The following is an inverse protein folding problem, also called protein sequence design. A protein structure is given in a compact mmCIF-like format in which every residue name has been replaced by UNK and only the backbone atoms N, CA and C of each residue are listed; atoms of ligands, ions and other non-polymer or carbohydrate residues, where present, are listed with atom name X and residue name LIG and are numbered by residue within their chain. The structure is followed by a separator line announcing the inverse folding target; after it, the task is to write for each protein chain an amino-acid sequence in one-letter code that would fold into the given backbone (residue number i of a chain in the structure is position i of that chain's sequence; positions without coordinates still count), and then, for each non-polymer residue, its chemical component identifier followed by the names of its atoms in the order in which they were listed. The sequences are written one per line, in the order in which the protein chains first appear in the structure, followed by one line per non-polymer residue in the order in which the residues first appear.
data_IF_089759583663
#
_entry.id   IF_089759583663
#
_cell.length_a   1.000
_cell.length_b   1.000
_cell.length_c   1.000
_cell.angle_alpha   90.00
_cell.angle_beta   90.00
_cell.angle_gamma   90.00
#
_symmetry.space_group_name_H-M   'P 1'
#
loop_
_entity.id
_entity.type
_entity.pdbx_description
1 polymer ?
#
# COMPACT_ATOMS: atom_id res chain seq x y z
N UNK A 1 -15.25 28.90 6.71
CA UNK A 1 -15.32 28.65 4.81
C UNK A 1 -13.99 27.56 4.51
N UNK A 2 -14.13 26.47 4.17
CA UNK A 2 -13.59 25.34 3.86
C UNK A 2 -12.68 25.51 2.83
N UNK A 3 -11.59 25.93 2.65
CA UNK A 3 -10.47 25.85 2.00
C UNK A 3 -10.35 24.63 1.38
N UNK A 4 -10.64 24.30 0.21
CA UNK A 4 -10.52 23.07 -0.59
C UNK A 4 -9.27 23.49 -1.34
N UNK A 5 -7.90 22.85 -1.03
CA UNK A 5 -6.78 23.01 -1.75
C UNK A 5 -7.35 21.72 -2.85
N UNK A 6 -7.38 22.74 -3.92
CA UNK A 6 -7.73 21.79 -5.16
C UNK A 6 -6.45 21.55 -5.85
N UNK A 7 -6.26 20.05 -6.21
CA UNK A 7 -4.93 19.51 -6.63
C UNK A 7 -4.59 19.52 -8.10
N UNK A 8 -4.11 20.72 -8.24
CA UNK A 8 -3.59 21.08 -9.82
C UNK A 8 -3.27 19.59 -10.15
N UNK A 9 -3.85 18.94 -11.38
CA UNK A 9 -3.10 17.52 -11.73
C UNK A 9 -1.78 18.01 -12.77
N UNK A 10 -2.01 19.10 -13.27
CA UNK A 10 -0.60 19.66 -13.77
C UNK A 10 0.32 20.07 -13.20
N UNK A 11 0.42 19.56 -12.27
CA UNK A 11 1.76 19.74 -10.94
C UNK A 11 2.40 18.20 -10.66
N UNK A 12 1.74 17.27 -11.41
CA UNK A 12 2.27 16.16 -10.77
C UNK A 12 3.80 16.46 -11.23
N UNK A 13 4.76 16.05 -10.36
CA UNK A 13 6.14 16.49 -9.37
C UNK A 13 6.79 15.57 -10.06
N UNK A 14 8.33 15.43 -10.08
CA UNK A 14 8.93 14.14 -10.54
C UNK A 14 8.70 13.19 -9.97
N UNK A 15 8.45 11.78 -10.24
CA UNK A 15 8.48 10.66 -9.30
C UNK A 15 9.57 10.07 -10.30
N UNK A 16 9.88 9.06 -8.31
CA UNK A 16 11.41 8.91 -8.69
C UNK A 16 11.42 7.61 -7.87
N UNK A 17 12.45 6.50 -8.10
CA UNK A 17 12.53 5.96 -7.02
C UNK A 17 13.72 5.40 -6.44
N UNK A 18 13.65 5.97 -4.95
CA UNK A 18 15.18 6.00 -4.43
C UNK A 18 14.93 4.67 -3.77
N UNK A 19 16.42 3.98 -3.62
CA UNK A 19 16.95 3.07 -3.14
C UNK A 19 17.62 3.98 -2.42
N UNK A 20 17.44 3.60 -0.51
CA UNK A 20 18.38 3.68 0.49
C UNK A 20 19.42 2.67 0.18
N UNK A 21 20.44 2.74 0.30
CA UNK A 21 21.70 1.87 -0.15
C UNK A 21 22.69 2.07 1.50
N UNK A 22 22.44 2.75 2.09
CA UNK A 22 23.14 2.89 3.13
C UNK A 22 22.68 1.88 4.98
N UNK A 23 22.61 0.22 4.65
CA UNK A 23 22.29 -0.14 5.65
C UNK A 23 22.27 0.07 7.22
N UNK A 24 22.50 1.57 7.73
CA UNK A 24 22.87 1.72 8.70
C UNK A 24 21.94 2.85 9.21
N UNK A 25 21.56 4.06 8.37
CA UNK A 25 21.04 4.88 8.30
C UNK A 25 19.50 4.98 9.33
N UNK A 26 18.65 4.12 9.30
CA UNK A 26 17.14 3.74 9.26
C UNK A 26 16.29 4.80 8.82
N UNK A 27 15.18 4.42 9.00
CA UNK A 27 14.42 5.07 8.15
C UNK A 27 14.34 6.50 8.50
N UNK A 28 14.55 7.11 9.67
CA UNK A 28 14.70 9.05 9.73
C UNK A 28 15.81 9.09 9.01
N UNK A 29 16.94 8.28 8.91
CA UNK A 29 18.05 8.87 8.44
C UNK A 29 18.25 8.46 7.17
N UNK A 30 17.76 7.71 5.91
CA UNK A 30 17.30 7.44 5.07
C UNK A 30 16.53 8.50 4.13
N UNK A 31 15.95 9.03 5.09
CA UNK A 31 14.74 10.67 4.44
C UNK A 31 15.30 11.70 4.90
N UNK A 32 16.34 12.02 5.87
CA UNK A 32 17.14 12.91 6.13
C UNK A 32 18.32 13.26 4.49
N UNK A 33 19.02 11.92 4.73
CA UNK A 33 19.91 12.23 3.31
C UNK A 33 19.35 12.12 2.03
N UNK A 34 17.92 11.65 1.74
CA UNK A 34 17.07 11.67 0.02
C UNK A 34 16.77 13.22 0.42
N UNK A 35 15.91 13.26 1.67
CA UNK A 35 15.79 15.04 1.15
C UNK A 35 16.76 15.93 1.37
N UNK A 36 17.78 15.84 1.40
CA UNK A 36 19.03 16.90 1.51
C UNK A 36 19.60 16.75 -0.36
N UNK A 37 19.45 15.42 -0.21
CA UNK A 37 20.15 15.54 -2.08
C UNK A 37 19.27 15.82 -3.03
N UNK A 38 17.66 16.58 -2.77
CA UNK A 38 17.12 17.59 -3.86
C UNK A 38 16.90 18.43 -3.05
N UNK A 39 17.64 19.33 -2.16
CA UNK A 39 17.98 20.63 -1.59
C UNK A 39 16.20 20.74 -1.51
N UNK A 40 15.74 19.95 -0.73
CA UNK A 40 14.06 20.07 -0.67
C UNK A 40 13.81 20.90 0.78
N UNK A 41 13.46 21.83 0.55
CA UNK A 41 13.21 22.84 1.32
C UNK A 41 11.98 23.03 2.19
N UNK A 42 10.83 22.75 1.70
CA UNK A 42 9.51 22.22 1.86
C UNK A 42 8.67 21.38 3.00
N UNK A 43 7.85 21.14 3.27
CA UNK A 43 7.26 20.11 4.15
C UNK A 43 7.28 18.65 3.87
N UNK A 44 7.30 17.53 4.43
CA UNK A 44 7.03 16.53 3.91
C UNK A 44 6.01 15.72 4.22
N UNK A 45 5.22 15.20 3.54
CA UNK A 45 4.93 14.05 3.52
C UNK A 45 5.34 12.67 3.51
N UNK A 46 4.91 11.94 4.46
CA UNK A 46 5.44 10.75 4.76
C UNK A 46 4.52 9.66 4.89
N UNK A 47 4.74 8.88 3.81
CA UNK A 47 3.56 7.50 3.90
C UNK A 47 4.05 6.36 3.95
N UNK A 48 4.16 5.55 4.94
CA UNK A 48 4.41 3.93 5.08
C UNK A 48 4.06 3.45 3.87
N UNK A 49 5.32 2.76 3.25
CA UNK A 49 4.92 1.63 1.59
C UNK A 49 4.33 0.59 2.07
N UNK A 50 4.24 0.11 3.43
CA UNK A 50 3.74 -1.22 3.78
C UNK A 50 1.92 -1.08 3.75
N UNK A 51 1.64 -0.13 4.04
CA UNK A 51 0.36 0.45 4.33
C UNK A 51 -0.68 1.12 3.18
N UNK A 52 -2.14 0.92 3.23
CA UNK A 52 -2.85 1.69 2.63
C UNK A 52 -3.47 2.97 2.78
N UNK A 53 -2.65 3.89 1.85
CA UNK A 53 -2.98 5.13 2.57
C UNK A 53 -4.45 5.61 2.59
N UNK A 54 -4.83 6.29 3.70
CA UNK A 54 -5.99 7.06 4.05
C UNK A 54 -6.13 7.79 3.05
N UNK A 55 -8.12 7.78 2.82
CA UNK A 55 -8.37 8.88 1.68
C UNK A 55 -8.53 9.97 2.05
N UNK A 56 -8.12 10.59 3.14
CA UNK A 56 -8.22 12.16 2.93
C UNK A 56 -6.87 12.36 3.91
N UNK A 57 -5.90 12.49 3.05
CA UNK A 57 -4.46 13.08 3.45
C UNK A 57 -4.42 14.91 3.74
N UNK A 58 -5.71 15.27 2.61
CA UNK A 58 -5.62 16.48 2.92
C UNK A 58 -6.06 16.89 4.76
N UNK A 59 -6.70 16.28 5.55
CA UNK A 59 -6.76 16.37 7.04
C UNK A 59 -5.67 16.33 7.64
N UNK A 60 -4.46 16.11 7.46
CA UNK A 60 -3.04 16.56 8.09
C UNK A 60 -2.90 18.38 8.25
N UNK A 61 -3.32 18.64 6.75
CA UNK A 61 -3.18 20.06 6.29
C UNK A 61 -4.32 20.78 7.30
N UNK A 62 -3.90 21.40 8.27
CA UNK A 62 -4.72 21.93 9.21
C UNK A 62 -4.06 23.26 9.54
N UNK A 63 -5.10 24.69 9.93
CA UNK A 63 -4.28 25.79 10.18
C UNK A 63 -3.26 25.99 11.03
N UNK A 64 -3.26 25.02 12.59
CA UNK A 64 -2.50 24.86 13.77
C UNK A 64 -1.41 24.28 13.20
N UNK A 65 -1.05 23.50 12.33
CA UNK A 65 0.36 22.70 11.39
C UNK A 65 0.99 23.94 11.48
N UNK A 66 0.74 25.19 10.59
CA UNK A 66 1.91 26.46 10.64
C UNK A 66 2.19 27.50 11.95
N UNK A 67 1.43 26.99 13.05
CA UNK A 67 2.20 27.54 13.98
C UNK A 67 3.71 26.78 14.46
N UNK A 68 4.24 27.92 14.64
CA UNK A 68 6.02 27.93 15.43
C UNK A 68 6.18 26.76 16.10
N UNK A 69 5.16 26.18 16.99
CA UNK A 69 5.97 25.15 17.98
C UNK A 69 5.59 23.79 17.68
N UNK A 70 4.54 23.88 16.55
CA UNK A 70 4.40 22.41 15.58
C UNK A 70 5.51 22.19 14.89
N UNK A 71 5.87 21.14 14.57
CA UNK A 71 6.90 20.51 13.64
C UNK A 71 6.27 19.47 13.04
N UNK A 72 5.23 18.62 13.31
CA UNK A 72 4.50 18.07 12.99
C UNK A 72 3.02 17.62 13.01
N UNK A 73 2.21 16.77 11.71
CA UNK A 73 0.98 16.42 12.29
C UNK A 73 1.04 14.60 11.74
N UNK A 74 0.52 13.84 12.60
CA UNK A 74 0.50 12.33 12.30
C UNK A 74 -0.62 11.76 12.12
N UNK A 75 -1.39 11.24 11.42
CA UNK A 75 -2.30 10.57 10.72
C UNK A 75 -2.86 9.71 11.66
N UNK A 76 -3.83 9.27 12.36
CA UNK A 76 -4.77 7.80 13.24
C UNK A 76 -6.05 7.62 12.15
N UNK A 77 -6.00 6.34 11.97
CA UNK A 77 -7.36 5.51 12.03
C UNK A 77 -8.52 5.78 12.79
N UNK A 78 -9.96 5.83 12.54
CA UNK A 78 -10.82 5.58 13.19
C UNK A 78 -11.06 4.90 14.80
N UNK A 79 -10.37 3.75 14.74
CA UNK A 79 -10.15 2.95 15.71
C UNK A 79 -8.68 3.15 16.60
N UNK A 80 -8.42 4.45 16.48
CA UNK A 80 -7.22 4.86 17.08
C UNK A 80 -5.42 3.95 17.35
N UNK A 81 -5.74 3.61 15.55
CA UNK A 81 -4.33 3.04 15.18
C UNK A 81 -3.89 4.11 14.52
N UNK A 82 -2.49 3.76 14.40
CA UNK A 82 -1.21 4.63 13.11
C UNK A 82 -1.82 4.65 12.00
N UNK A 83 -2.00 5.60 11.08
CA UNK A 83 -2.13 6.12 9.58
C UNK A 83 -1.33 5.34 8.93
N UNK A 84 0.04 5.35 9.37
CA UNK A 84 1.28 4.85 7.91
C UNK A 84 1.64 6.46 7.57
N UNK A 85 0.46 7.62 8.01
CA UNK A 85 0.79 9.33 7.31
C UNK A 85 1.46 9.83 8.29
N UNK A 86 2.25 10.97 8.41
CA UNK A 86 3.10 11.76 8.89
C UNK A 86 3.46 13.17 7.82
N UNK A 87 2.50 14.36 8.38
CA UNK A 87 2.93 15.29 7.42
C UNK A 87 3.63 16.24 8.51
N UNK A 88 5.38 16.44 8.40
CA UNK A 88 6.36 17.06 8.95
C UNK A 88 7.22 17.92 8.32
N UNK A 89 7.84 19.12 9.12
CA UNK A 89 8.63 20.15 8.56
C UNK A 89 9.86 19.52 8.35
N UNK A 90 10.32 20.56 7.61
CA UNK A 90 11.94 19.47 6.99
C UNK A 90 13.09 19.99 8.47
N UNK A 91 12.49 20.69 9.09
CA UNK A 91 13.48 20.99 10.04
C UNK A 91 13.32 19.68 11.43
N UNK A 92 11.78 19.22 10.97
CA UNK A 92 12.24 17.80 12.03
C UNK A 92 13.17 16.92 11.82
N UNK A 93 13.84 16.79 10.95
CA UNK A 93 14.80 15.80 9.92
C UNK A 93 16.37 16.42 10.76
N UNK A 94 16.27 17.81 11.34
CA UNK A 94 17.61 18.69 12.11
C UNK A 94 17.84 17.92 13.48
N UNK A 95 17.13 16.86 13.30
CA UNK A 95 17.00 16.38 14.63
C UNK A 95 17.93 14.59 14.79
N UNK A 96 17.91 14.27 13.12
CA UNK A 96 18.46 12.98 12.75
C UNK A 96 19.98 13.22 12.94
N UNK A 97 20.52 12.08 13.93
CA UNK A 97 22.17 12.17 13.94
C UNK A 97 22.80 12.19 12.42
N UNK A 98 24.11 12.64 11.78
CA UNK A 98 24.48 12.54 10.74
C UNK A 98 25.04 11.23 10.72
N UNK A 99 25.24 10.18 11.87
CA UNK A 99 25.38 8.57 12.13
C UNK A 99 24.93 7.86 13.02
N UNK A 100 25.10 6.83 11.84
CA UNK A 100 24.21 5.44 12.71
C UNK A 100 22.42 5.49 12.82
N UNK A 101 21.92 4.41 13.14
CA UNK A 101 21.09 3.99 13.02
C UNK A 101 19.70 5.43 13.60
N UNK A 102 19.03 5.75 13.22
CA UNK A 102 17.92 6.45 13.39
C UNK A 102 16.46 6.31 13.20
N UNK A 103 15.89 5.67 13.61
CA UNK A 103 14.18 5.44 13.30
C UNK A 103 13.08 6.48 13.53
N UNK A 104 12.22 6.77 12.19
CA UNK A 104 11.15 7.65 12.46
C UNK A 104 10.31 7.87 13.78
N UNK A 105 9.72 6.70 13.96
CA UNK A 105 8.59 6.62 14.92
C UNK A 105 9.22 6.47 16.71
N UNK A 106 10.39 5.58 16.08
CA UNK A 106 10.76 4.89 17.76
C UNK A 106 11.59 6.05 17.91
N UNK A 107 12.51 6.98 17.35
CA UNK A 107 13.60 7.95 17.95
C UNK A 107 13.53 8.97 17.49
N UNK A 108 12.67 9.54 16.38
CA UNK A 108 12.58 10.80 16.13
C UNK A 108 11.20 11.92 16.72
N UNK A 109 10.40 11.19 16.70
CA UNK A 109 9.13 11.62 17.41
C UNK A 109 9.44 11.81 18.83
N UNK A 110 10.05 10.91 19.34
CA UNK A 110 10.34 11.19 20.95
C UNK A 110 11.35 12.19 21.18
N UNK A 111 12.68 12.57 20.23
CA UNK A 111 13.34 13.27 20.33
C UNK A 111 12.92 14.53 19.94
N UNK A 112 11.54 15.04 19.36
CA UNK A 112 11.09 16.32 18.84
C UNK A 112 10.00 16.32 20.17
N UNK A 113 9.02 15.67 20.63
CA UNK A 113 8.79 15.65 21.81
C UNK A 113 9.47 16.75 23.64
N UNK A 114 10.23 15.70 23.24
CA UNK A 114 11.41 16.23 24.39
C UNK A 114 12.02 17.76 24.25
N UNK A 115 12.56 18.52 22.83
CA UNK A 115 12.86 19.49 22.86
C UNK A 115 11.78 20.17 23.04
N UNK A 116 10.21 19.99 23.28
CA UNK A 116 9.54 20.97 23.37
C UNK A 116 8.80 21.16 21.98
N UNK A 117 8.72 20.55 20.81
CA UNK A 117 7.94 20.54 19.97
C UNK A 117 6.99 19.71 19.96
N UNK A 118 5.66 20.72 19.39
CA UNK A 118 4.58 20.12 19.20
C UNK A 118 4.09 18.99 18.28
N UNK A 119 3.54 17.79 18.17
CA UNK A 119 2.98 17.03 16.85
C UNK A 119 1.53 17.04 17.34
N UNK A 120 0.82 16.80 16.02
CA UNK A 120 -0.66 16.97 16.34
C UNK A 120 -1.08 16.01 15.74
N UNK A 121 -1.64 15.39 16.63
CA UNK A 121 -2.35 14.04 16.11
C UNK A 121 -4.01 14.42 15.37
N UNK A 122 -4.30 13.90 14.02
CA UNK A 122 -5.43 14.34 13.33
C UNK A 122 -6.36 12.71 12.99
N UNK A 123 -7.00 12.93 13.27
CA UNK A 123 -7.61 11.84 12.50
C UNK A 123 -8.21 11.80 10.94
N UNK A 124 -7.82 10.73 10.54
CA UNK A 124 -7.76 11.23 8.73
C UNK A 124 -8.56 9.94 7.88
N UNK A 125 -9.18 9.46 8.75
CA UNK A 125 -10.22 8.46 8.29
C UNK A 125 -10.14 6.87 7.57
N UNK A 126 -10.61 5.87 7.56
CA UNK A 126 -10.66 4.35 6.87
C UNK A 126 -9.76 3.82 7.89
N UNK A 127 -9.28 2.57 7.68
CA UNK A 127 -9.03 1.21 8.20
C UNK A 127 -7.30 1.36 7.66
N UNK A 128 -6.45 1.62 8.39
CA UNK A 128 -5.01 1.72 8.38
C UNK A 128 -4.68 0.64 8.29
N UNK A 129 -5.17 -0.48 7.15
CA UNK A 129 -4.57 -1.85 6.57
C UNK A 129 -3.14 -2.04 6.14
N UNK A 130 -2.47 -2.86 6.77
CA UNK A 130 -1.06 -3.18 7.57
C UNK A 130 -1.16 -4.36 6.45
N UNK A 131 -0.10 -3.74 5.30
CA UNK A 131 0.27 -4.60 4.76
C UNK A 131 1.18 -5.73 4.88
N UNK A 132 0.50 -6.49 5.73
CA UNK A 132 2.02 -7.57 6.36
C UNK A 132 2.47 -9.14 6.01
N UNK A 133 1.11 -9.71 5.37
CA UNK A 133 1.44 -11.24 4.47
C UNK A 133 0.26 -10.90 3.57
N UNK A 134 0.50 -12.10 2.70
CA UNK A 134 -0.54 -12.34 1.63
C UNK A 134 -1.63 -12.57 1.82
N UNK A 135 -2.52 -12.87 3.08
CA UNK A 135 -3.55 -12.93 3.22
C UNK A 135 -4.41 -11.24 3.96
N UNK A 136 -3.67 -10.33 4.24
CA UNK A 136 -3.77 -8.65 4.68
C UNK A 136 -3.63 -7.82 3.43
N UNK A 137 -2.98 -8.70 2.21
CA UNK A 137 -2.93 -7.92 1.08
C UNK A 137 -3.95 -8.33 0.34
N UNK A 138 -4.73 -9.47 0.79
CA UNK A 138 -5.95 -10.00 -0.25
C UNK A 138 -6.90 -9.29 0.01
N UNK A 139 -7.16 -9.10 1.52
CA UNK A 139 -8.27 -8.43 2.22
C UNK A 139 -8.20 -7.10 1.93
N UNK A 140 -7.40 -6.33 1.95
CA UNK A 140 -6.69 -4.95 0.97
C UNK A 140 -7.09 -4.91 -0.19
N UNK A 141 -6.48 -5.99 -1.36
CA UNK A 141 -7.29 -5.85 -2.58
C UNK A 141 -8.63 -5.64 -2.59
N UNK A 142 -9.90 -7.03 -2.13
CA UNK A 142 -10.84 -6.72 -1.53
C UNK A 142 -11.58 -5.90 -1.09
N UNK A 143 -11.11 -4.98 -0.35
CA UNK A 143 -11.61 -4.07 0.30
C UNK A 143 -11.79 -2.85 -0.62
N UNK A 144 -10.46 -2.33 -1.91
CA UNK A 144 -10.80 -1.42 -2.75
C UNK A 144 -11.81 -1.87 -3.68
N UNK A 145 -11.71 -3.55 -3.93
CA UNK A 145 -12.73 -3.48 -4.91
C UNK A 145 -14.11 -3.38 -4.52
N UNK A 146 -14.59 -3.45 -3.26
CA UNK A 146 -15.82 -2.71 -2.80
C UNK A 146 -15.93 -1.28 -2.90
N UNK A 147 -14.93 -0.73 -2.88
CA UNK A 147 -14.92 0.48 -2.65
C UNK A 147 -15.03 0.82 -3.78
N UNK A 148 -14.62 0.34 -4.87
CA UNK A 148 -15.12 0.93 -6.40
C UNK A 148 -16.31 -0.02 -7.43
N UNK A 149 -16.97 -0.60 -6.55
CA UNK A 149 -17.88 -1.52 -7.13
C UNK A 149 -19.62 -1.47 -6.25
N UNK A 150 -18.96 -0.58 -5.12
CA UNK A 150 -20.28 -0.39 -4.62
C UNK A 150 -20.84 -1.57 -3.07
N UNK A 151 -21.82 -1.82 -2.66
CA UNK A 151 -22.28 -2.77 -1.44
C UNK A 151 -22.65 -3.85 -2.47
N UNK A 152 -22.66 -4.05 -4.12
CA UNK A 152 -22.39 -5.30 -4.25
C UNK A 152 -21.57 -5.84 -4.88
N UNK A 153 -20.33 -5.74 -4.45
CA UNK A 153 -18.53 -6.50 -4.39
C UNK A 153 -18.78 -7.61 -3.30
N UNK A 154 -20.17 -8.40 -3.50
CA UNK A 154 -19.82 -9.64 -3.08
C UNK A 154 -19.32 -10.88 -3.82
N UNK A 155 -19.55 -9.99 -5.50
CA UNK A 155 -19.40 -11.39 -6.28
C UNK A 155 -17.74 -10.94 -6.79
N UNK A 156 -17.14 -11.46 -7.45
CA UNK A 156 -15.65 -11.72 -8.14
C UNK A 156 -15.65 -9.93 -8.92
N UNK A 157 -14.75 -9.07 -8.96
CA UNK A 157 -14.14 -7.86 -9.81
C UNK A 157 -13.34 -8.69 -10.80
N UNK A 158 -13.91 -8.30 -11.78
CA UNK A 158 -13.57 -8.43 -13.35
C UNK A 158 -13.63 -7.07 -14.25
N UNK A 159 -12.23 -7.18 -14.27
CA UNK A 159 -11.98 -5.54 -14.96
C UNK A 159 -12.47 -6.22 -16.54
N UNK A 160 -12.80 -4.62 -17.21
CA UNK A 160 -13.68 -4.94 -18.54
C UNK A 160 -12.78 -5.39 -20.01
N UNK A 161 -11.47 -4.81 -19.56
CA UNK A 161 -10.51 -6.12 -20.39
C UNK A 161 -10.03 -7.13 -20.03
N UNK A 162 -11.05 -8.28 -19.11
CA UNK A 162 -10.45 -9.17 -19.46
C UNK A 162 -11.06 -9.93 -19.78
N UNK A 163 -10.56 -11.09 -20.45
CA UNK A 163 -11.26 -12.55 -21.36
C UNK A 163 -11.50 -13.61 -20.84
N UNK A 164 -12.72 -13.64 -20.34
CA UNK A 164 -12.81 -15.31 -19.16
C UNK A 164 -13.49 -16.16 -20.32
N UNK A 165 -13.18 -17.25 -20.08
CA UNK A 165 -13.77 -18.32 -20.87
C UNK A 165 -15.12 -18.55 -20.59
N UNK A 166 -16.42 -18.89 -21.49
CA UNK A 166 -17.69 -18.83 -20.84
C UNK A 166 -18.54 -20.60 -19.60
N UNK A 167 -17.30 -20.99 -19.79
CA UNK A 167 -17.19 -22.76 -18.98
C UNK A 167 -16.37 -22.06 -17.82
N UNK A 168 -15.83 -21.34 -17.39
CA UNK A 168 -14.53 -20.77 -16.38
C UNK A 168 -15.40 -20.43 -14.91
N UNK A 169 -15.39 -20.97 -13.94
CA UNK A 169 -15.94 -20.23 -12.61
C UNK A 169 -15.10 -19.52 -12.08
N UNK A 170 -15.48 -17.84 -11.78
CA UNK A 170 -15.04 -17.27 -10.91
C UNK A 170 -15.83 -17.07 -9.73
N UNK A 171 -15.41 -17.35 -8.89
CA UNK A 171 -16.09 -17.74 -7.44
C UNK A 171 -15.88 -16.02 -6.76
N UNK A 172 -16.68 -15.71 -5.39
CA UNK A 172 -16.85 -14.85 -4.95
C UNK A 172 -14.86 -14.59 -4.17
N UNK A 173 -14.91 -13.40 -3.56
CA UNK A 173 -13.65 -12.49 -3.15
C UNK A 173 -12.61 -12.25 -4.58
N UNK A 174 -12.92 -13.46 -5.79
CA UNK A 174 -11.82 -13.11 -6.67
C UNK A 174 -11.86 -11.62 -7.34
N UNK A 175 -10.76 -11.01 -7.11
CA UNK A 175 -10.54 -10.04 -8.22
C UNK A 175 -9.20 -10.72 -9.47
N UNK A 176 -9.89 -9.74 -10.62
CA UNK A 176 -9.25 -9.94 -12.00
C UNK A 176 -9.15 -8.72 -12.47
N UNK A 177 -7.77 -8.31 -12.48
CA UNK A 177 -7.09 -7.17 -13.10
C UNK A 177 -7.16 -7.20 -14.78
N UNK A 178 -6.76 -6.57 -15.89
CA UNK A 178 -6.85 -5.69 -17.09
C UNK A 178 -6.26 -6.53 -17.65
N UNK A 179 -6.36 -7.37 -18.55
CA UNK A 179 -5.99 -7.73 -19.53
C UNK A 179 -5.72 -9.36 -19.44
N UNK A 180 -6.01 -9.88 -18.39
CA UNK A 180 -6.19 -11.18 -17.69
C UNK A 180 -6.75 -12.17 -18.55
N UNK A 181 -6.42 -13.43 -18.66
CA UNK A 181 -7.06 -14.53 -19.75
C UNK A 181 -7.35 -15.61 -18.71
N UNK A 182 -8.91 -16.22 -18.23
CA UNK A 182 -8.97 -17.21 -17.59
C UNK A 182 -9.52 -18.20 -19.15
N UNK A 183 -8.60 -19.39 -19.00
CA UNK A 183 -8.92 -20.34 -20.04
C UNK A 183 -10.29 -21.48 -19.53
N UNK A 184 -11.15 -22.39 -20.34
CA UNK A 184 -11.73 -23.43 -20.60
C UNK A 184 -12.14 -23.62 -18.92
N UNK A 185 -12.89 -24.22 -18.55
CA UNK A 185 -12.75 -24.80 -17.25
C UNK A 185 -12.08 -24.63 -15.94
N UNK A 186 -11.11 -23.69 -16.00
CA UNK A 186 -10.74 -22.96 -15.07
C UNK A 186 -12.03 -22.38 -13.87
N UNK A 187 -10.94 -22.56 -12.34
CA UNK A 187 -11.52 -22.47 -10.93
C UNK A 187 -10.58 -20.69 -10.42
N UNK A 188 -11.45 -20.47 -10.20
CA UNK A 188 -10.70 -19.16 -9.55
C UNK A 188 -11.33 -19.28 -8.32
N UNK A 189 -11.12 -18.69 -6.83
CA UNK A 189 -11.80 -18.43 -5.43
C UNK A 189 -11.14 -17.65 -4.68
N UNK A 190 -11.60 -16.63 -4.25
CA UNK A 190 -10.97 -15.93 -3.26
C UNK A 190 -9.26 -15.47 -3.78
N UNK A 191 -9.39 -14.65 -5.03
CA UNK A 191 -7.85 -15.23 -5.25
C UNK A 191 -7.37 -13.29 -6.06
N UNK A 192 -6.60 -13.50 -6.19
CA UNK A 192 -6.23 -11.97 -6.87
C UNK A 192 -5.18 -12.28 -8.02
N UNK A 193 -5.71 -11.87 -9.01
CA UNK A 193 -5.40 -12.04 -10.16
C UNK A 193 -4.68 -11.10 -11.16
N UNK A 194 -3.30 -10.85 -11.10
CA UNK A 194 -3.43 -9.44 -11.82
C UNK A 194 -3.20 -9.17 -12.86
N UNK A 195 -2.59 -7.93 -13.69
CA UNK A 195 -2.91 -7.64 -15.11
C UNK A 195 -1.88 -8.65 -15.98
N UNK A 196 -2.50 -8.91 -17.37
CA UNK A 196 -1.79 -9.46 -18.04
C UNK A 196 -1.47 -11.25 -17.67
N UNK A 197 -2.02 -11.53 -16.20
CA UNK A 197 -2.01 -13.24 -16.51
C UNK A 197 -3.23 -13.95 -17.19
N UNK A 198 -2.53 -15.27 -17.25
CA UNK A 198 -2.91 -16.30 -17.85
C UNK A 198 -3.24 -17.02 -17.56
N UNK A 199 -4.54 -17.76 -17.30
CA UNK A 199 -4.82 -19.11 -16.34
C UNK A 199 -5.29 -20.30 -17.11
N UNK A 200 -4.00 -21.22 -17.44
CA UNK A 200 -4.86 -22.25 -18.17
C UNK A 200 -5.76 -23.03 -18.00
N UNK A 201 -6.18 -24.00 -19.09
CA UNK A 201 -7.74 -24.48 -18.55
C UNK A 201 -7.37 -26.12 -17.58
N UNK A 202 -8.71 -25.76 -16.84
CA UNK A 202 -8.93 -27.18 -15.87
C UNK A 202 -8.29 -26.50 -15.03
N UNK A 203 -7.50 -25.66 -14.72
CA UNK A 203 -6.89 -25.12 -13.14
C UNK A 203 -7.95 -24.93 -12.13
N UNK A 204 -6.86 -24.70 -11.12
CA UNK A 204 -8.15 -24.44 -10.08
C UNK A 204 -6.80 -23.66 -9.06
N UNK A 205 -7.35 -22.40 -8.74
CA UNK A 205 -6.61 -20.82 -8.04
C UNK A 205 -7.64 -20.58 -7.09
N UNK A 206 -6.81 -21.23 -5.58
CA UNK A 206 -7.64 -21.03 -4.62
C UNK A 206 -7.24 -19.80 -3.47
N UNK A 207 -7.73 -19.40 -3.14
CA UNK A 207 -6.81 -18.34 -1.68
C UNK A 207 -5.41 -17.93 -2.52
N UNK A 208 -5.31 -17.77 -3.60
CA UNK A 208 -4.12 -17.38 -4.03
C UNK A 208 -3.68 -15.69 -4.87
N UNK A 209 -2.62 -15.30 -4.92
CA UNK A 209 -2.19 -14.00 -5.60
C UNK A 209 -1.07 -14.49 -6.75
N UNK A 210 -1.45 -14.17 -8.53
CA UNK A 210 -1.02 -14.54 -9.00
C UNK A 210 -0.36 -13.19 -9.84
N UNK A 211 0.65 -12.98 -9.96
CA UNK A 211 1.92 -11.63 -10.12
C UNK A 211 1.66 -11.02 -11.58
N UNK A 212 1.24 -10.24 -11.87
CA UNK A 212 0.90 -9.52 -13.31
C UNK A 212 2.16 -10.23 -14.37
N UNK A 213 1.46 -10.82 -15.52
CA UNK A 213 1.96 -11.49 -16.38
C UNK A 213 3.03 -12.78 -16.26
N UNK A 214 1.92 -13.39 -15.22
CA UNK A 214 2.38 -14.79 -15.08
C UNK A 214 1.23 -15.49 -15.87
N UNK A 215 1.42 -17.24 -16.15
CA UNK A 215 1.70 -18.06 -17.01
C UNK A 215 0.87 -18.95 -16.26
N UNK A 216 -0.27 -19.44 -15.99
CA UNK A 216 -0.33 -20.74 -15.04
C UNK A 216 -0.60 -21.36 -16.06
N UNK A 217 0.43 -22.55 -16.49
CA UNK A 217 -0.16 -24.07 -17.34
C UNK A 217 -1.53 -24.46 -16.99
N UNK A 218 -2.16 -25.49 -18.29
CA UNK A 218 -3.60 -26.19 -17.83
C UNK A 218 -3.31 -27.22 -16.61
N UNK A 219 -4.09 -27.44 -15.92
CA UNK A 219 -4.69 -28.77 -15.34
C UNK A 219 -3.87 -28.20 -13.65
N UNK A 220 -3.41 -27.25 -13.69
CA UNK A 220 -2.50 -26.59 -12.43
C UNK A 220 -3.30 -26.10 -11.16
N UNK A 221 -2.70 -26.63 -10.10
CA UNK A 221 -3.92 -26.63 -8.51
C UNK A 221 -2.38 -25.30 -8.07
N UNK A 222 -2.84 -24.53 -7.95
CA UNK A 222 -2.36 -23.43 -6.74
C UNK A 222 -3.36 -23.16 -5.46
N UNK A 223 -3.05 -23.30 -4.40
CA UNK A 223 -3.80 -23.41 -3.01
C UNK A 223 -3.46 -22.62 -2.51
N UNK A 224 -3.47 -21.41 -1.98
CA UNK A 224 -2.89 -20.89 -0.72
C UNK A 224 -1.06 -20.02 -1.08
N UNK A 225 -1.07 -19.66 -2.71
CA UNK A 225 0.27 -19.64 -2.93
C UNK A 225 0.34 -18.48 -3.33
N UNK A 226 1.49 -17.82 -3.20
CA UNK A 226 1.91 -16.48 -4.19
C UNK A 226 2.68 -17.19 -5.62
N UNK A 227 2.02 -16.90 -6.85
CA UNK A 227 2.89 -17.42 -7.87
C UNK A 227 3.45 -15.88 -8.53
N UNK A 228 4.94 -16.13 -8.69
CA UNK A 228 5.66 -15.43 -9.35
C UNK A 228 6.28 -15.87 -11.05
N UNK A 229 6.37 -14.82 -11.80
CA UNK A 229 7.00 -15.01 -13.22
C UNK A 229 7.43 -16.55 -13.36
N UNK A 230 7.08 -17.12 -14.33
CA UNK A 230 7.89 -18.42 -15.09
C UNK A 230 8.22 -19.39 -13.83
N UNK A 231 7.35 -20.49 -13.52
CA UNK A 231 7.19 -21.51 -12.71
C UNK A 231 7.90 -22.17 -12.01
N UNK A 232 7.89 -21.22 -10.96
CA UNK A 232 8.40 -21.35 -9.39
C UNK A 232 7.07 -20.54 -8.73
N UNK A 233 6.10 -21.40 -8.44
CA UNK A 233 5.29 -21.33 -7.51
C UNK A 233 6.02 -21.78 -6.30
N UNK A 234 5.86 -20.71 -5.49
CA UNK A 234 6.07 -21.00 -3.42
C UNK A 234 4.72 -21.86 -2.88
N UNK A 235 4.81 -23.36 -3.57
CA UNK A 235 3.86 -23.69 -3.12
C UNK A 235 4.24 -23.98 -1.45
N UNK A 236 3.76 -22.88 -0.64
CA UNK A 236 3.78 -23.39 0.76
C UNK A 236 2.81 -24.35 0.87
N UNK A 237 3.15 -25.94 0.99
CA UNK A 237 1.84 -26.88 1.87
C UNK A 237 2.21 -26.09 2.91
N UNK A 238 1.05 -25.83 3.58
CA UNK A 238 0.30 -25.52 5.02
C UNK A 238 0.60 -27.26 5.12
N UNK A 239 1.43 -27.63 6.22
CA UNK A 239 1.41 -28.73 6.91
C UNK A 239 0.37 -28.75 7.72
N UNK A 240 -0.95 -29.72 7.75
CA UNK A 240 -1.72 -29.71 8.82
C UNK A 240 -1.97 -30.45 10.26
N UNK A 241 -1.55 -29.84 11.19
CA UNK A 241 -1.56 -30.43 12.04
C UNK A 241 -3.09 -30.13 12.65
#
# INVERSE_FOLDING_TARGET
MAATAQWDADHLGQTGVYADHEDHRGTAGALKDFSNSLEYTGDLLVIEGNRIPPHNPNLLFHPDYDREDVIGSLGRTSDFGPSGMILMKKRMLDLVPEIGFFDLKEQLIPRALERGERIIVREIGGEGDRLSDADSYRDCVRQMGKRVGGENALGPWISAESTIHPTSLVGKGTLIAGNARIEQNAVTENSVILDGVVIGRDSLIVDSIIKQGSSIPPETKVIRGTVYKDHEALIKNGSSS
#
